data_IF_828215075008
#
_entry.id   IF_828215075008
#
_cell.length_a   1.000
_cell.length_b   1.000
_cell.length_c   1.000
_cell.angle_alpha   90.00
_cell.angle_beta   90.00
_cell.angle_gamma   90.00
#
_symmetry.space_group_name_H-M   'P 1'
#
loop_
_entity.id
_entity.type
_entity.pdbx_description
1 polymer ?
#
# COMPACT_ATOMS: atom_id res chain seq x y z
N UNK A 1 -4.72 -10.17 11.93
CA UNK A 1 -5.18 -11.76 12.26
C UNK A 1 -4.92 -12.30 10.75
N UNK A 2 -4.35 -13.65 10.59
CA UNK A 2 -3.63 -14.24 10.16
C UNK A 2 -4.58 -15.31 8.89
N UNK A 3 -5.62 -15.12 8.52
CA UNK A 3 -6.78 -15.54 8.24
C UNK A 3 -7.35 -15.28 6.75
N UNK A 4 -7.67 -16.26 5.82
CA UNK A 4 -8.23 -15.85 4.81
C UNK A 4 -10.08 -16.04 4.78
N UNK A 5 -10.47 -16.59 5.71
CA UNK A 5 -11.85 -17.09 5.94
C UNK A 5 -12.54 -15.65 6.50
N UNK A 6 -13.62 -15.15 5.00
CA UNK A 6 -14.05 -13.71 5.46
C UNK A 6 -15.07 -14.08 6.31
N UNK A 7 -16.21 -14.71 6.68
CA UNK A 7 -16.99 -15.18 7.89
C UNK A 7 -15.96 -14.70 9.07
N UNK A 8 -15.01 -15.18 9.02
CA UNK A 8 -14.03 -15.38 10.76
C UNK A 8 -13.52 -13.86 10.02
N UNK A 9 -13.39 -13.53 9.40
CA UNK A 9 -12.79 -11.67 9.42
C UNK A 9 -13.73 -10.66 10.16
N UNK A 10 -15.20 -10.91 9.05
CA UNK A 10 -16.03 -9.97 8.98
C UNK A 10 -16.69 -10.18 11.02
N UNK A 11 -16.88 -11.21 11.46
CA UNK A 11 -17.23 -11.89 12.79
C UNK A 11 -16.41 -10.73 13.44
N UNK A 12 -15.34 -11.24 13.99
CA UNK A 12 -13.87 -10.87 14.59
C UNK A 12 -14.10 -9.40 14.89
N UNK A 13 -13.61 -8.55 13.02
CA UNK A 13 -13.46 -7.17 13.36
C UNK A 13 -14.68 -6.48 13.81
N UNK A 14 -16.16 -7.21 13.60
CA UNK A 14 -17.61 -6.67 14.08
C UNK A 14 -17.39 -6.87 15.72
N UNK A 15 -16.75 -7.21 16.07
CA UNK A 15 -16.68 -7.89 17.49
C UNK A 15 -15.54 -6.53 17.98
N UNK A 16 -14.38 -6.83 17.83
CA UNK A 16 -13.47 -5.62 17.96
C UNK A 16 -14.13 -4.19 17.69
N UNK A 17 -14.31 -3.56 16.82
CA UNK A 17 -15.02 -2.60 17.03
C UNK A 17 -16.11 -2.40 18.15
N UNK A 18 -17.03 -3.47 18.36
CA UNK A 18 -18.07 -3.48 19.43
C UNK A 18 -17.62 -3.00 20.66
N UNK A 19 -16.12 -3.24 20.50
CA UNK A 19 -15.35 -3.70 22.42
C UNK A 19 -14.45 -1.84 22.55
N UNK A 20 -14.63 -0.89 21.21
CA UNK A 20 -13.99 0.64 20.84
C UNK A 20 -15.12 1.30 22.50
N UNK A 21 -14.79 2.04 23.20
CA UNK A 21 -15.09 3.09 23.90
C UNK A 21 -14.13 4.62 24.09
N UNK A 22 -14.75 4.89 24.97
CA UNK A 22 -14.20 6.02 25.32
C UNK A 22 -12.62 5.87 26.02
N UNK A 23 -13.06 4.66 26.85
CA UNK A 23 -11.67 4.25 27.59
C UNK A 23 -11.04 3.36 27.32
N UNK A 24 -11.40 2.96 26.09
CA UNK A 24 -11.30 1.63 25.79
C UNK A 24 -10.69 1.96 23.79
N UNK A 25 -9.08 1.59 23.22
CA UNK A 25 -9.31 1.83 22.49
C UNK A 25 -8.88 0.75 21.62
N UNK A 26 -8.94 -0.27 20.74
CA UNK A 26 -9.16 -1.46 19.68
C UNK A 26 -8.44 -1.06 18.58
N UNK A 27 -6.95 -1.71 18.53
CA UNK A 27 -6.08 -1.72 17.30
C UNK A 27 -6.03 -3.15 16.78
N UNK A 28 -6.23 -3.60 15.34
CA UNK A 28 -5.98 -4.67 14.78
C UNK A 28 -4.43 -4.86 13.98
N UNK A 29 -4.10 -5.69 14.07
CA UNK A 29 -2.59 -5.78 13.32
C UNK A 29 -2.74 -7.22 12.18
N UNK A 30 -2.46 -6.91 11.49
CA UNK A 30 -2.04 -7.98 10.46
C UNK A 30 -1.07 -8.12 9.37
N UNK A 31 0.03 -9.47 9.12
CA UNK A 31 0.94 -9.11 8.41
C UNK A 31 0.24 -9.79 7.57
N UNK A 32 -0.71 -10.92 7.42
CA UNK A 32 -1.31 -10.96 5.87
C UNK A 32 -2.23 -10.56 5.72
N UNK A 33 -2.57 -9.48 4.86
CA UNK A 33 -3.81 -9.18 4.43
C UNK A 33 -3.86 -9.78 2.66
N UNK A 34 -4.64 -10.50 3.47
CA UNK A 34 -5.26 -11.63 1.98
C UNK A 34 -6.26 -10.58 0.99
N UNK A 35 -6.62 -11.01 -0.13
CA UNK A 35 -7.59 -10.06 -0.71
C UNK A 35 -9.15 -10.48 -0.70
N UNK A 36 -9.53 -11.15 1.41
CA UNK A 36 -10.93 -11.33 1.53
C UNK A 36 -10.93 -9.90 2.29
N UNK A 37 -9.79 -9.13 2.62
CA UNK A 37 -10.27 -7.94 3.19
C UNK A 37 -11.01 -6.60 2.13
N UNK A 38 -10.59 -7.17 0.85
CA UNK A 38 -11.21 -6.38 -0.46
C UNK A 38 -12.56 -6.35 -0.50
N UNK A 39 -13.03 -7.70 0.22
CA UNK A 39 -14.59 -7.57 -0.04
C UNK A 39 -15.31 -6.59 0.47
N UNK A 40 -16.48 -6.06 -0.96
CA UNK A 40 -17.00 -4.82 -0.38
C UNK A 40 -17.94 -4.32 0.92
N UNK A 41 -17.94 -5.78 1.32
CA UNK A 41 -18.67 -5.92 2.65
C UNK A 41 -18.15 -5.34 4.04
N UNK A 42 -16.23 -5.27 3.79
CA UNK A 42 -15.68 -4.68 4.74
C UNK A 42 -15.46 -2.87 4.22
N UNK A 43 -16.17 -2.29 4.89
CA UNK A 43 -15.82 -0.49 4.68
C UNK A 43 -14.94 -0.29 5.06
N UNK A 44 -14.34 1.09 4.69
CA UNK A 44 -12.84 1.30 5.48
C UNK A 44 -13.44 2.10 6.74
N UNK A 45 -14.94 2.38 6.92
CA UNK A 45 -15.46 2.72 8.19
C UNK A 45 -14.95 1.73 9.13
N UNK A 46 -15.82 0.33 8.52
CA UNK A 46 -15.14 -0.19 9.93
C UNK A 46 -13.73 -1.00 9.71
N UNK A 47 -13.28 -0.60 9.00
CA UNK A 47 -11.44 -0.83 9.27
C UNK A 47 -10.78 0.27 9.72
N UNK A 48 -11.99 1.45 10.13
CA UNK A 48 -10.87 2.65 10.89
C UNK A 48 -11.24 2.79 12.24
N UNK A 49 -12.61 2.13 12.44
CA UNK A 49 -12.98 2.36 13.75
C UNK A 49 -12.28 1.13 14.61
N UNK A 50 -11.27 0.45 14.08
CA UNK A 50 -10.18 -0.23 15.07
C UNK A 50 -9.05 -0.12 14.08
N UNK A 51 -8.69 0.86 14.15
CA UNK A 51 -7.47 1.56 13.18
C UNK A 51 -6.76 0.67 12.63
N UNK A 52 -7.37 -0.49 11.58
CA UNK A 52 -6.39 -1.63 10.44
C UNK A 52 -5.52 -1.32 10.36
N UNK A 53 -4.07 -1.79 10.75
CA UNK A 53 -2.97 -1.87 10.15
C UNK A 53 -1.78 -3.01 9.92
N UNK A 54 -1.86 -2.64 8.62
CA UNK A 54 -0.80 -3.70 8.08
C UNK A 54 0.44 -3.59 6.75
N UNK A 55 1.28 -4.21 6.42
CA UNK A 55 2.40 -4.02 5.47
C UNK A 55 1.77 -3.65 4.15
N UNK A 56 2.00 -3.45 3.50
CA UNK A 56 1.29 -3.32 1.89
C UNK A 56 2.84 -2.82 1.03
N UNK A 57 3.00 -3.46 -0.12
CA UNK A 57 3.50 -2.68 -1.26
C UNK A 57 3.01 -1.50 -2.14
N UNK A 58 2.17 -1.01 -1.78
CA UNK A 58 1.35 -0.15 -2.21
C UNK A 58 0.32 0.74 -1.60
N UNK A 59 0.76 1.80 -1.44
CA UNK A 59 0.02 2.82 -1.24
C UNK A 59 -0.94 3.56 -2.02
N UNK A 60 -2.30 3.34 -2.03
CA UNK A 60 -3.55 4.05 -2.40
C UNK A 60 -3.61 5.49 -2.91
N UNK A 61 -3.44 5.80 -4.40
CA UNK A 61 -3.14 7.47 -4.63
C UNK A 61 -4.28 8.39 -3.93
N UNK A 62 -3.66 9.32 -3.44
CA UNK A 62 -4.53 10.55 -3.04
C UNK A 62 -5.09 11.38 -4.21
N UNK A 63 -6.24 11.80 -4.15
CA UNK A 63 -6.46 12.33 -5.09
C UNK A 63 -6.08 13.65 -5.55
N UNK A 64 -6.07 14.44 -4.24
CA UNK A 64 -5.71 16.16 -4.67
C UNK A 64 -4.22 16.49 -4.61
N UNK A 65 -3.50 15.34 -4.05
CA UNK A 65 -2.01 15.68 -4.59
C UNK A 65 -1.60 15.42 -5.86
N UNK A 66 -2.76 14.27 -6.62
CA UNK A 66 -2.10 13.82 -7.82
C UNK A 66 -2.73 14.22 -8.90
N UNK A 67 -3.74 15.31 -8.64
CA UNK A 67 -5.15 16.03 -9.20
C UNK A 67 -4.68 15.55 -11.13
N UNK A 68 -3.82 16.54 -11.29
CA UNK A 68 -3.34 16.57 -12.56
C UNK A 68 -2.59 15.33 -13.12
N UNK A 69 -2.00 14.53 -12.71
CA UNK A 69 -1.79 13.40 -13.20
C UNK A 69 -2.91 12.56 -13.40
N UNK A 70 -3.87 12.24 -12.26
CA UNK A 70 -5.43 11.40 -12.47
C UNK A 70 -5.25 11.72 -13.63
N UNK A 71 -6.36 12.92 -13.75
CA UNK A 71 -6.78 13.79 -14.98
C UNK A 71 -6.16 13.59 -16.35
N UNK A 72 -4.44 13.63 -16.52
CA UNK A 72 -4.01 13.24 -17.90
C UNK A 72 -4.14 11.99 -18.03
N UNK A 73 -4.11 11.59 -16.63
CA UNK A 73 -4.07 9.87 -17.56
C UNK A 73 -5.33 9.48 -17.95
N UNK A 74 -6.03 9.88 -17.70
CA UNK A 74 -7.93 9.89 -17.43
C UNK A 74 -7.98 10.46 -18.83
N UNK A 75 -7.34 11.30 -19.50
CA UNK A 75 -7.46 12.26 -20.68
C UNK A 75 -7.28 11.10 -21.90
N UNK A 76 -5.96 10.74 -21.45
CA UNK A 76 -5.13 9.89 -22.35
C UNK A 76 -5.63 8.28 -22.49
N UNK A 77 -5.87 7.58 -21.87
CA UNK A 77 -6.42 5.97 -21.51
C UNK A 77 -7.73 5.70 -21.44
N UNK A 78 -8.60 7.16 -21.13
CA UNK A 78 -10.22 7.33 -21.09
C UNK A 78 -10.48 6.32 -19.49
N UNK A 79 -9.67 5.93 -18.57
CA UNK A 79 -10.15 6.13 -17.47
C UNK A 79 -8.89 6.39 -16.32
N UNK A 80 -9.12 6.45 -15.01
CA UNK A 80 -8.39 6.68 -13.78
C UNK A 80 -7.44 5.27 -14.11
N UNK A 81 -6.01 5.49 -13.64
CA UNK A 81 -5.41 4.70 -13.21
C UNK A 81 -5.46 3.47 -12.09
N UNK A 82 -5.45 2.58 -12.33
CA UNK A 82 -6.01 1.68 -11.59
C UNK A 82 -4.02 1.07 -10.71
N UNK A 83 -4.62 0.23 -9.85
CA UNK A 83 -3.22 -0.36 -8.71
C UNK A 83 -2.48 -0.67 -10.18
N UNK A 84 -2.15 -1.40 -11.25
CA UNK A 84 -1.30 -2.14 -11.51
C UNK A 84 -0.75 -1.11 -12.93
N UNK A 85 -1.29 -0.13 -13.06
CA UNK A 85 -1.10 1.52 -13.91
C UNK A 85 0.11 1.90 -13.46
N UNK A 86 -0.60 2.18 -12.08
CA UNK A 86 0.27 2.85 -10.91
C UNK A 86 2.09 2.37 -10.54
N UNK A 87 1.69 0.82 -10.75
CA UNK A 87 3.12 0.35 -10.46
C UNK A 87 3.73 0.22 -11.22
N UNK A 88 3.08 -0.15 -12.39
CA UNK A 88 4.00 -0.27 -13.39
C UNK A 88 4.34 1.34 -13.87
N UNK A 89 3.79 2.15 -13.95
CA UNK A 89 4.55 3.70 -14.33
C UNK A 89 5.33 3.79 -12.99
N UNK A 90 5.23 4.01 -12.01
CA UNK A 90 6.11 3.93 -10.61
C UNK A 90 7.68 3.04 -10.81
N UNK A 91 7.21 1.91 -10.86
CA UNK A 91 8.10 1.13 -11.63
C UNK A 91 9.40 1.78 -12.73
N UNK A 92 8.79 1.99 -13.99
CA UNK A 92 9.66 2.36 -15.02
C UNK A 92 10.37 3.05 -14.53
N UNK A 93 9.35 4.65 -14.00
CA UNK A 93 10.16 6.36 -13.44
C UNK A 93 11.22 5.69 -12.33
N UNK A 94 11.27 4.54 -11.64
CA UNK A 94 12.30 3.80 -10.32
C UNK A 94 13.15 3.67 -11.33
N UNK A 95 13.71 2.63 -12.04
CA UNK A 95 14.36 2.22 -13.12
C UNK A 95 14.97 2.89 -13.64
N UNK A 96 14.11 3.99 -14.51
CA UNK A 96 15.02 4.97 -15.32
C UNK A 96 16.31 5.81 -14.67
N UNK A 97 15.45 6.49 -13.53
CA UNK A 97 16.02 7.41 -12.42
C UNK A 97 17.13 6.95 -12.00
N UNK A 98 17.22 5.66 -11.80
CA UNK A 98 18.30 4.97 -10.87
C UNK A 98 19.41 4.70 -11.83
N UNK A 99 18.80 4.16 -12.93
CA UNK A 99 20.04 3.88 -14.15
C UNK A 99 20.68 5.73 -14.58
N UNK A 100 19.80 6.75 -14.55
CA UNK A 100 20.16 7.73 -14.87
C UNK A 100 21.43 8.50 -13.79
N UNK A 101 21.44 8.05 -12.43
CA UNK A 101 22.11 8.49 -11.26
C UNK A 101 23.10 7.60 -11.46
N UNK A 102 22.94 6.13 -11.38
CA UNK A 102 23.90 5.37 -11.10
C UNK A 102 25.12 4.31 -12.24
N UNK A 103 24.46 5.21 -13.35
CA UNK A 103 24.36 4.56 -14.67
C UNK A 103 23.98 3.11 -15.10
N UNK A 104 24.14 1.68 -14.23
CA UNK A 104 23.37 0.86 -14.03
C UNK A 104 22.56 0.33 -12.93
N UNK A 105 21.89 -0.76 -12.48
CA UNK A 105 20.88 -1.06 -11.85
C UNK A 105 21.73 -1.66 -10.51
N UNK A 106 22.43 -2.54 -11.00
CA UNK A 106 23.78 -3.22 -10.28
C UNK A 106 24.42 -2.03 -9.27
N UNK A 107 24.77 -0.74 -9.61
CA UNK A 107 25.43 -0.27 -8.49
C UNK A 107 24.18 0.86 -7.81
N UNK A 108 23.47 0.88 -8.37
CA UNK A 108 22.22 1.60 -7.51
C UNK A 108 21.63 1.23 -6.31
N UNK A 109 21.69 -0.24 -6.09
CA UNK A 109 21.78 -0.66 -4.50
C UNK A 109 21.95 0.05 -3.56
N UNK A 110 23.16 1.18 -4.09
CA UNK A 110 23.50 2.21 -2.91
C UNK A 110 22.49 3.36 -2.54
N UNK A 111 21.54 3.25 -3.42
CA UNK A 111 20.63 4.79 -3.76
C UNK A 111 19.83 4.38 -2.45
N UNK A 112 19.67 3.63 -1.98
CA UNK A 112 18.53 2.43 -0.63
C UNK A 112 17.14 2.88 -1.60
N UNK A 113 16.51 3.15 -0.69
CA UNK A 113 14.78 3.49 -0.67
C UNK A 113 14.50 4.23 -1.37
N UNK A 114 13.43 4.63 -2.39
CA UNK A 114 12.92 5.02 -2.74
C UNK A 114 11.59 5.27 -3.06
N UNK A 115 10.85 6.26 -3.38
CA UNK A 115 9.22 6.36 -2.98
C UNK A 115 8.69 7.20 -4.16
N UNK A 116 7.60 7.07 -5.15
CA UNK A 116 6.89 7.26 -5.92
C UNK A 116 5.50 7.63 -5.69
N UNK A 117 4.06 7.86 -6.68
CA UNK A 117 3.01 8.08 -6.08
C UNK A 117 2.60 6.78 -5.23
N UNK A 118 2.86 5.77 -5.47
CA UNK A 118 1.74 4.73 -4.70
C UNK A 118 3.02 3.55 -4.47
N UNK A 119 3.77 3.11 -5.17
CA UNK A 119 5.16 2.33 -4.40
C UNK A 119 6.38 2.95 -4.21
N UNK A 120 6.49 2.07 -3.45
CA UNK A 120 7.90 2.28 -2.89
C UNK A 120 9.29 1.07 -3.52
N UNK A 121 10.45 1.51 -3.54
CA UNK A 121 11.61 0.34 -4.06
C UNK A 121 12.56 0.53 -3.00
N UNK A 122 12.95 -0.30 -2.55
CA UNK A 122 14.27 -1.15 -2.31
C UNK A 122 14.84 -2.18 -3.03
N UNK A 123 15.90 -2.14 -3.72
CA UNK A 123 16.54 -3.43 -4.46
C UNK A 123 17.51 -4.51 -3.57
N UNK A 124 17.39 -5.57 -3.80
CA UNK A 124 18.42 -6.34 -2.60
C UNK A 124 18.31 -7.69 -3.76
N UNK A 125 19.67 -7.89 -3.94
CA UNK A 125 20.39 -9.38 -4.87
C UNK A 125 19.69 -10.41 -4.39
N UNK A 126 19.38 -11.42 -5.62
CA UNK A 126 19.20 -12.61 -4.75
C UNK A 126 20.56 -13.78 -5.24
N UNK A 127 20.43 -14.77 -4.88
CA UNK A 127 21.20 -15.34 -5.35
C UNK A 127 21.02 -15.94 -6.94
N UNK A 128 20.27 -15.76 -7.46
CA UNK A 128 19.65 -16.19 -8.81
C UNK A 128 20.55 -14.77 -9.94
N UNK A 129 21.52 -13.80 -9.05
CA UNK A 129 21.72 -12.01 -9.68
C UNK A 129 20.20 -11.92 -10.11
N UNK A 130 19.17 -11.94 -9.59
CA UNK A 130 17.56 -11.43 -10.05
C UNK A 130 17.65 -10.56 -8.96
N UNK A 131 16.90 -9.09 -9.19
CA UNK A 131 16.76 -8.00 -8.09
C UNK A 131 15.04 -8.18 -7.64
N UNK A 132 15.03 -8.06 -6.47
CA UNK A 132 13.75 -8.35 -5.42
C UNK A 132 13.66 -7.06 -4.57
N UNK A 133 12.46 -6.45 -4.59
CA UNK A 133 11.81 -5.65 -4.08
C UNK A 133 11.46 -5.63 -2.76
N UNK A 134 12.16 -5.32 -1.93
CA UNK A 134 11.61 -5.25 -0.23
C UNK A 134 11.51 -4.56 0.07
N UNK A 135 11.08 -3.11 -0.18
CA UNK A 135 10.47 -2.20 0.02
C UNK A 135 9.00 -1.87 0.63
N UNK A 136 8.45 -1.99 1.81
CA UNK A 136 6.92 -2.28 1.71
C UNK A 136 6.75 -0.39 3.07
N UNK A 137 5.02 -0.39 2.88
CA UNK A 137 4.74 0.78 3.35
C UNK A 137 3.98 -0.03 4.59
N UNK A 138 3.84 0.20 6.13
CA UNK A 138 3.05 0.47 7.25
C UNK A 138 1.96 1.56 7.74
N UNK A 139 0.40 0.57 6.72
CA UNK A 139 -0.66 1.32 6.51
C UNK A 139 -1.56 1.15 7.38
N UNK A 140 -2.09 2.32 7.64
CA UNK A 140 -3.41 2.00 8.89
C UNK A 140 -4.67 2.89 8.29
N UNK A 141 -5.83 2.52 8.41
CA UNK A 141 -7.37 2.64 8.12
C UNK A 141 -7.30 3.46 9.59
N UNK A 142 -8.15 5.20 9.01
CA UNK A 142 -8.17 5.56 9.77
C UNK A 142 -9.41 6.44 9.59
N UNK A 143 -11.01 6.31 10.11
CA UNK A 143 -11.88 6.68 9.36
C UNK A 143 -12.21 6.32 8.11
N UNK A 144 -12.32 6.68 7.11
CA UNK A 144 -12.52 6.50 5.41
C UNK A 144 -10.99 6.45 5.03
N UNK A 145 -10.29 7.08 5.64
CA UNK A 145 -8.45 7.18 4.93
C UNK A 145 -7.67 6.05 5.19
N UNK A 146 -6.57 5.93 4.61
CA UNK A 146 -5.84 5.15 4.60
C UNK A 146 -4.29 5.73 5.10
N UNK A 147 -4.25 6.22 5.99
CA UNK A 147 -2.25 6.62 6.37
C UNK A 147 -1.60 5.71 6.63
N UNK A 148 -0.11 6.50 5.83
CA UNK A 148 1.42 5.51 6.44
C UNK A 148 1.50 6.31 7.64
N UNK A 149 2.06 5.38 8.40
CA UNK A 149 2.59 5.19 9.46
C UNK A 149 4.17 5.51 9.46
N UNK A 150 4.71 6.52 10.03
CA UNK A 150 5.85 6.97 10.11
C UNK A 150 6.76 6.73 11.19
N UNK A 151 8.02 6.23 11.45
CA UNK A 151 8.50 6.75 12.79
C UNK A 151 9.00 8.42 12.89
#
# INVERSE_FOLDING_TARGET
>A
METQSFPLIANALSQFNAQNSGEREVQVFTTYRSNAYNNKNLTRKVLGGIKFTYPSGFKPLEYGSNEIFIESFKNYFGKPPNKESLRGYDLVMDLITRIAVATKLEKSLELGETQYRSNRFRYETEENNSFNNTATFILQHRGYQIIEIKE
#
